data_IF_217539370598
#
_entry.id   IF_217539370598
#
_cell.length_a   1.000
_cell.length_b   1.000
_cell.length_c   1.000
_cell.angle_alpha   90.00
_cell.angle_beta   90.00
_cell.angle_gamma   90.00
#
_symmetry.space_group_name_H-M   'P 1'
#
loop_
_entity.id
_entity.type
_entity.pdbx_description
1 polymer ?
#
# COMPACT_ATOMS: atom_id res chain seq x y z
N UNK A 1 17.46 33.79 -12.54
CA UNK A 1 18.05 32.87 -13.27
C UNK A 1 18.24 31.54 -11.52
N UNK A 2 17.59 30.12 -12.46
CA UNK A 2 18.06 29.50 -10.90
C UNK A 2 19.46 28.79 -11.15
N UNK A 3 20.11 28.28 -9.58
CA UNK A 3 21.07 27.79 -9.88
C UNK A 3 20.92 26.30 -9.64
N UNK A 4 21.44 25.85 -9.79
CA UNK A 4 21.78 24.20 -9.46
C UNK A 4 22.06 23.95 -8.45
N UNK A 5 22.26 22.72 -7.98
CA UNK A 5 22.98 22.01 -6.69
C UNK A 5 24.44 22.65 -6.71
N UNK A 6 24.72 22.13 -8.05
CA UNK A 6 26.48 22.91 -8.08
C UNK A 6 26.73 23.95 -7.57
N UNK A 7 25.69 24.78 -7.55
CA UNK A 7 26.23 26.18 -7.10
C UNK A 7 26.17 26.87 -5.41
N UNK A 8 24.93 26.45 -4.96
CA UNK A 8 24.61 26.53 -3.47
C UNK A 8 24.63 25.18 -2.75
N UNK A 9 25.46 24.04 -3.45
CA UNK A 9 25.79 22.74 -2.53
C UNK A 9 24.11 21.95 -1.79
N UNK A 10 24.34 21.18 -1.65
CA UNK A 10 23.27 20.49 -0.82
C UNK A 10 23.44 19.04 -0.98
N UNK A 11 22.28 17.94 -0.89
CA UNK A 11 22.10 16.50 -1.39
C UNK A 11 21.38 16.35 -2.41
N UNK A 12 21.59 14.76 -3.00
CA UNK A 12 21.54 14.49 -3.87
C UNK A 12 21.25 12.79 -3.09
N UNK A 13 20.12 12.04 -3.69
CA UNK A 13 19.52 11.48 -3.29
C UNK A 13 18.84 10.63 -4.34
N UNK A 14 19.25 9.03 -4.41
CA UNK A 14 18.71 8.03 -5.52
C UNK A 14 17.99 7.36 -4.66
N UNK A 15 16.51 6.89 -4.54
CA UNK A 15 16.22 6.17 -4.16
C UNK A 15 15.17 5.05 -4.73
N UNK A 16 15.17 3.65 -4.55
CA UNK A 16 14.49 2.84 -5.33
C UNK A 16 13.44 2.18 -4.24
N UNK A 17 12.14 2.42 -5.40
CA UNK A 17 10.94 1.70 -4.22
C UNK A 17 10.72 -0.03 -4.64
N UNK A 18 10.35 -0.63 -3.73
CA UNK A 18 10.34 -2.09 -3.68
C UNK A 18 9.40 -2.57 -4.60
N UNK A 19 9.00 -2.67 -5.46
CA UNK A 19 7.89 -2.69 -5.99
C UNK A 19 6.84 -4.03 -5.64
N UNK A 20 7.73 -4.75 -5.26
CA UNK A 20 7.00 -6.42 -5.18
C UNK A 20 6.68 -6.04 -3.49
N UNK A 21 6.85 -5.37 -3.24
CA UNK A 21 6.03 -4.96 -1.64
C UNK A 21 4.94 -4.41 -1.60
N UNK A 22 5.29 -3.05 -2.90
CA UNK A 22 4.23 -2.03 -3.68
C UNK A 22 2.87 -2.99 -3.98
N UNK A 23 2.88 -4.09 -5.12
CA UNK A 23 2.02 -4.50 -5.21
C UNK A 23 1.54 -5.56 -4.41
N UNK A 24 2.57 -6.19 -3.29
CA UNK A 24 1.89 -7.42 -2.27
C UNK A 24 0.92 -6.03 -1.83
N UNK A 25 1.12 -5.02 -0.81
CA UNK A 25 0.27 -4.14 -0.21
C UNK A 25 -0.92 -3.76 -1.23
N UNK A 26 -0.70 -3.31 -2.52
CA UNK A 26 -1.93 -2.87 -3.41
C UNK A 26 -2.96 -4.13 -3.55
N UNK A 27 -2.27 -5.35 -3.60
CA UNK A 27 -3.42 -6.65 -3.70
C UNK A 27 -4.10 -6.95 -2.43
N UNK A 28 -3.22 -6.75 -1.01
CA UNK A 28 -3.72 -7.11 0.13
C UNK A 28 -5.14 -6.17 0.81
N UNK A 29 -4.80 -4.74 -0.12
CA UNK A 29 -6.27 -3.79 -0.11
C UNK A 29 -7.14 -4.06 -0.61
N UNK A 30 -7.06 -4.79 -2.05
CA UNK A 30 -8.13 -5.23 -2.26
C UNK A 30 -8.39 -6.25 -2.22
N UNK A 31 -8.10 -7.16 -1.93
CA UNK A 31 -8.50 -8.69 -0.94
C UNK A 31 -9.40 -7.99 0.46
N UNK A 32 -8.90 -6.90 0.92
CA UNK A 32 -10.06 -6.56 1.86
C UNK A 32 -11.37 -5.65 1.30
N UNK A 33 -10.96 -5.07 0.25
CA UNK A 33 -12.01 -4.50 -0.48
C UNK A 33 -13.11 -5.45 -1.05
N UNK A 34 -12.93 -7.05 -1.53
CA UNK A 34 -13.05 -8.27 -2.08
C UNK A 34 -14.03 -8.79 -0.89
N UNK A 35 -13.06 -9.25 0.42
CA UNK A 35 -13.94 -9.27 1.84
C UNK A 35 -15.69 -8.79 1.64
N UNK A 36 -15.18 -7.21 1.58
CA UNK A 36 -16.20 -6.66 1.87
C UNK A 36 -17.43 -6.68 0.27
N UNK A 37 -17.06 -6.76 -0.71
CA UNK A 37 -18.04 -7.08 -1.64
C UNK A 37 -18.66 -8.36 -1.56
N UNK A 38 -18.14 -9.71 -1.06
CA UNK A 38 -18.50 -11.08 -0.95
C UNK A 38 -19.48 -10.93 -0.01
N UNK A 39 -19.35 -9.93 1.15
CA UNK A 39 -20.23 -9.59 2.42
C UNK A 39 -21.32 -8.90 2.16
N UNK A 40 -21.58 -8.24 1.40
CA UNK A 40 -22.87 -8.04 0.61
C UNK A 40 -23.16 -8.39 -0.46
N UNK A 41 -22.54 -9.11 -1.16
CA UNK A 41 -23.45 -10.02 -2.30
C UNK A 41 -24.22 -11.01 -1.59
N UNK A 42 -24.09 -11.52 0.04
CA UNK A 42 -24.10 -12.65 0.45
C UNK A 42 -23.66 -13.73 -0.15
N UNK A 43 -22.05 -13.55 -0.50
CA UNK A 43 -21.10 -15.10 -1.06
C UNK A 43 -20.52 -15.45 0.47
N UNK A 44 -20.97 -16.76 0.48
CA UNK A 44 -19.63 -17.13 1.53
C UNK A 44 -18.00 -17.48 0.99
N UNK A 45 -17.46 -17.15 1.75
CA UNK A 45 -16.02 -17.70 1.17
C UNK A 45 -15.48 -18.11 2.53
N UNK A 46 -14.36 -18.83 2.48
CA UNK A 46 -13.50 -19.42 3.57
C UNK A 46 -12.65 -18.98 3.55
N UNK A 47 -11.37 -18.86 2.55
CA UNK A 47 -10.16 -17.91 2.98
C UNK A 47 -10.38 -16.49 2.06
N UNK A 48 -9.65 -15.57 2.07
CA UNK A 48 -9.14 -14.79 1.32
C UNK A 48 -7.92 -14.19 1.55
N UNK A 49 -6.98 -14.30 0.68
CA UNK A 49 -5.49 -14.28 0.35
C UNK A 49 -4.70 -13.52 -0.49
N UNK A 50 -3.37 -13.18 -0.16
CA UNK A 50 -2.52 -13.10 -1.03
C UNK A 50 -1.25 -14.23 -0.77
N UNK A 51 -1.43 -14.98 -1.80
CA UNK A 51 -0.43 -16.13 -2.42
C UNK A 51 0.79 -15.69 -3.36
N UNK A 52 1.61 -16.13 -2.59
CA UNK A 52 3.59 -15.66 -3.53
C UNK A 52 3.74 -14.00 -3.83
N UNK A 53 3.00 -13.36 -2.95
CA UNK A 53 3.25 -11.91 -3.29
C UNK A 53 2.35 -10.80 -4.61
N UNK A 54 1.62 -11.86 -5.81
CA UNK A 54 1.56 -11.20 -6.81
C UNK A 54 0.23 -11.94 -7.23
N UNK A 55 -0.24 -12.74 -6.42
CA UNK A 55 -1.83 -13.53 -6.94
C UNK A 55 -2.53 -13.38 -5.34
N UNK A 56 -3.73 -13.02 -5.30
CA UNK A 56 -5.11 -14.01 -5.32
C UNK A 56 -5.47 -14.40 -5.18
N UNK A 57 -5.71 -15.63 -3.98
CA UNK A 57 -6.21 -16.88 -3.88
C UNK A 57 -8.11 -16.55 -2.78
N UNK A 58 -9.22 -17.21 -3.27
CA UNK A 58 -10.19 -16.90 -2.77
C UNK A 58 -10.62 -18.46 -2.58
N UNK A 59 -11.15 -18.86 -1.32
CA UNK A 59 -11.28 -20.00 -1.24
C UNK A 59 -12.83 -20.26 -0.83
N UNK A 60 -13.74 -20.88 -1.41
CA UNK A 60 -14.85 -20.99 -1.44
C UNK A 60 -15.49 -22.24 -0.78
N UNK A 61 -16.05 -22.62 -0.26
CA UNK A 61 -17.24 -23.70 0.44
C UNK A 61 -17.27 -24.62 -0.64
N UNK A 62 -17.88 -24.01 -1.97
CA UNK A 62 -19.04 -24.65 -3.17
C UNK A 62 -17.96 -24.26 -4.78
N UNK A 63 -18.23 -24.98 -5.73
CA UNK A 63 -18.39 -24.16 -6.73
C UNK A 63 -19.35 -23.12 -7.06
N UNK A 64 -20.60 -22.81 -6.60
CA UNK A 64 -21.74 -22.61 -6.98
C UNK A 64 -21.47 -21.21 -6.45
N UNK A 65 -21.05 -20.74 -5.12
CA UNK A 65 -20.38 -20.05 -4.33
C UNK A 65 -19.08 -19.11 -5.18
N UNK A 66 -17.96 -19.93 -5.56
CA UNK A 66 -17.34 -19.59 -6.69
C UNK A 66 -17.67 -18.85 -8.04
N UNK A 67 -18.24 -19.50 -8.43
CA UNK A 67 -18.98 -18.98 -9.76
C UNK A 67 -19.75 -17.53 -9.54
N UNK A 68 -20.33 -17.88 -8.11
CA UNK A 68 -21.65 -16.52 -7.97
C UNK A 68 -20.15 -15.25 -7.94
N UNK A 69 -18.81 -15.59 -7.03
CA UNK A 69 -17.85 -14.53 -7.09
C UNK A 69 -16.80 -14.38 -7.97
N UNK A 70 -17.36 -15.07 -8.97
CA UNK A 70 -16.21 -15.03 -10.50
C UNK A 70 -17.25 -13.73 -11.32
N UNK A 71 -18.63 -13.78 -11.29
CA UNK A 71 -19.57 -12.91 -11.82
C UNK A 71 -19.35 -11.31 -11.14
N UNK A 72 -19.17 -11.51 -9.81
CA UNK A 72 -19.36 -10.08 -9.28
C UNK A 72 -18.06 -9.43 -8.99
N UNK A 73 -16.93 -10.19 -9.02
CA UNK A 73 -15.77 -9.40 -9.48
C UNK A 73 -15.37 -8.88 -10.49
N UNK A 74 -15.71 -9.97 -11.66
CA UNK A 74 -15.15 -9.42 -13.04
C UNK A 74 -15.67 -8.39 -13.66
N UNK A 75 -16.69 -7.57 -12.96
CA UNK A 75 -17.34 -6.73 -13.80
C UNK A 75 -16.48 -5.14 -12.37
N UNK A 76 -16.07 -5.78 -10.97
CA UNK A 76 -15.68 -4.43 -9.95
C UNK A 76 -14.22 -4.28 -10.34
N UNK A 77 -13.20 -5.42 -10.37
CA UNK A 77 -11.74 -5.39 -10.65
C UNK A 77 -11.31 -5.94 -12.31
N UNK A 78 -11.69 -4.63 -13.14
CA UNK A 78 -11.47 -4.96 -14.22
C UNK A 78 -9.55 -4.78 -14.98
N UNK A 79 -9.06 -4.26 -13.75
CA UNK A 79 -7.55 -4.76 -13.54
C UNK A 79 -6.99 -5.93 -13.74
N UNK A 80 -7.90 -6.80 -13.23
CA UNK A 80 -7.47 -8.21 -12.43
C UNK A 80 -7.78 -9.37 -13.17
N UNK A 81 -6.90 -10.04 -13.57
CA UNK A 81 -7.54 -11.62 -14.38
C UNK A 81 -7.73 -12.93 -13.65
N UNK A 82 -8.76 -13.11 -13.49
CA UNK A 82 -9.49 -13.93 -12.60
C UNK A 82 -9.29 -15.46 -13.62
N UNK A 83 -9.07 -16.27 -13.11
CA UNK A 83 -8.94 -18.18 -13.16
C UNK A 83 -9.53 -18.82 -11.77
N UNK A 84 -10.07 -20.06 -12.40
CA UNK A 84 -10.51 -20.61 -11.65
C UNK A 84 -9.57 -22.09 -11.42
N UNK A 85 -9.44 -22.41 -9.92
CA UNK A 85 -8.65 -23.21 -9.62
C UNK A 85 -9.84 -24.18 -8.75
N UNK A 86 -9.35 -25.97 -8.76
CA UNK A 86 -9.56 -26.44 -7.58
C UNK A 86 -8.36 -27.32 -7.16
N UNK A 87 -7.80 -27.12 -5.81
CA UNK A 87 -7.05 -27.21 -4.57
C UNK A 87 -7.51 -28.42 -3.68
N UNK A 88 -7.16 -29.64 -3.84
CA UNK A 88 -7.21 -30.62 -2.37
C UNK A 88 -8.86 -31.05 -2.86
N UNK A 89 -9.73 -30.46 -3.68
CA UNK A 89 -11.49 -30.99 -3.88
C UNK A 89 -11.90 -29.57 -3.40
N UNK A 90 -11.22 -28.55 -3.11
CA UNK A 90 -12.03 -27.24 -2.75
C UNK A 90 -11.65 -26.17 -4.23
N UNK A 91 -12.77 -26.13 -4.14
CA UNK A 91 -13.17 -24.51 -5.34
C UNK A 91 -12.06 -22.99 -4.47
N UNK A 92 -11.04 -22.63 -5.70
CA UNK A 92 -10.53 -21.71 -5.55
C UNK A 92 -11.10 -20.45 -6.57
N UNK A 93 -11.31 -18.99 -6.70
CA UNK A 93 -10.93 -18.33 -7.35
C UNK A 93 -9.52 -17.52 -7.18
N UNK A 94 -9.06 -17.70 -8.41
CA UNK A 94 -7.44 -16.87 -8.25
C UNK A 94 -7.33 -15.73 -9.11
N UNK A 95 -6.70 -14.39 -8.86
CA UNK A 95 -6.60 -13.40 -9.64
C UNK A 95 -5.36 -12.94 -9.56
N UNK A 96 -4.69 -12.19 -10.56
CA UNK A 96 -3.24 -11.80 -10.99
C UNK A 96 -3.68 -10.56 -11.61
N UNK A 97 -2.88 -9.22 -11.46
CA UNK A 97 -2.95 -8.06 -12.37
C UNK A 97 -2.64 -8.58 -13.89
N UNK A 98 -3.37 -7.75 -14.76
CA UNK A 98 -3.17 -7.86 -16.39
C UNK A 98 -2.14 -6.96 -16.42
N UNK A 99 -1.61 -7.55 -17.58
CA UNK A 99 -0.37 -6.45 -17.74
C UNK A 99 -0.58 -5.07 -18.07
N UNK A 100 -1.90 -4.13 -18.29
CA UNK A 100 -2.01 -3.30 -18.12
C UNK A 100 -1.94 -2.74 -16.76
N UNK A 101 -2.72 -3.09 -15.55
CA UNK A 101 -3.22 -3.23 -14.51
C UNK A 101 -1.75 -3.02 -13.31
N UNK A 102 -0.89 -4.23 -13.68
CA UNK A 102 0.63 -3.98 -13.16
C UNK A 102 0.98 -2.99 -13.46
N UNK A 103 1.27 -2.42 -14.67
CA UNK A 103 1.78 -0.94 -15.15
C UNK A 103 1.29 0.02 -14.86
N UNK A 104 -0.30 0.38 -14.54
CA UNK A 104 -1.18 1.08 -13.95
C UNK A 104 -0.68 1.32 -12.03
N UNK A 105 -0.58 0.00 -11.34
CA UNK A 105 -0.56 -0.34 -10.47
C UNK A 105 1.70 0.17 -10.22
N UNK A 106 2.08 -0.01 -10.80
CA UNK A 106 3.56 0.19 -10.78
C UNK A 106 3.64 1.67 -10.72
N UNK A 107 3.03 2.59 -11.92
CA UNK A 107 2.89 3.72 -12.40
C UNK A 107 2.73 4.53 -10.64
N UNK A 108 1.32 4.04 -10.32
CA UNK A 108 0.68 4.59 -8.82
C UNK A 108 1.77 4.44 -7.58
N UNK A 109 2.19 3.40 -7.68
CA UNK A 109 3.39 3.53 -6.22
C UNK A 109 4.65 4.34 -6.96
N UNK A 110 4.66 4.54 -7.86
CA UNK A 110 6.23 5.52 -7.95
C UNK A 110 5.12 7.13 -7.94
N UNK A 111 3.86 7.76 -8.10
CA UNK A 111 3.39 8.37 -7.87
C UNK A 111 3.26 8.80 -6.69
N UNK A 112 2.43 8.00 -5.68
CA UNK A 112 2.13 8.21 -4.45
C UNK A 112 3.79 8.30 -3.57
N UNK A 113 4.77 7.58 -3.47
CA UNK A 113 5.89 7.82 -3.28
C UNK A 113 6.61 9.15 -3.29
N UNK A 114 6.25 9.59 -5.00
CA UNK A 114 6.60 11.40 -5.24
C UNK A 114 5.91 12.00 -4.32
N UNK A 115 4.88 11.80 -4.03
CA UNK A 115 3.92 12.89 -3.56
C UNK A 115 4.20 12.80 -1.87
N UNK A 116 4.32 11.60 -1.60
CA UNK A 116 4.92 11.40 -0.18
C UNK A 116 5.94 12.10 0.01
N UNK A 117 7.26 11.73 -0.72
CA UNK A 117 8.48 12.75 0.05
C UNK A 117 8.25 13.92 -0.66
N UNK A 118 7.52 14.48 -1.05
CA UNK A 118 7.26 15.94 -1.59
C UNK A 118 6.56 16.67 -0.18
N UNK A 119 5.68 16.02 0.46
CA UNK A 119 5.10 16.41 1.55
C UNK A 119 6.30 16.34 3.16
N UNK A 120 6.80 15.18 2.86
CA UNK A 120 8.50 14.88 3.65
C UNK A 120 9.22 16.04 3.58
N UNK A 121 9.85 16.51 2.41
CA UNK A 121 10.67 17.45 1.89
C UNK A 121 9.68 18.44 2.45
N UNK A 122 8.71 19.76 2.20
CA UNK A 122 8.08 20.47 2.82
C UNK A 122 8.39 20.82 4.56
N UNK A 123 8.33 19.50 5.43
CA UNK A 123 8.78 19.24 6.88
C UNK A 123 9.90 19.82 6.68
N UNK A 124 11.00 19.77 6.44
CA UNK A 124 12.51 20.10 6.25
C UNK A 124 12.72 21.30 6.43
N UNK A 125 11.38 22.19 5.49
CA UNK A 125 11.53 23.68 5.09
C UNK A 125 12.60 24.17 3.81
N UNK A 126 12.86 23.28 3.23
CA UNK A 126 13.48 22.74 1.16
C UNK A 126 12.21 24.32 0.88
N UNK A 127 12.79 25.64 0.55
CA UNK A 127 11.83 26.10 -0.59
C UNK A 127 11.42 25.71 -1.69
N UNK A 128 12.71 24.69 -2.33
CA UNK A 128 12.48 24.06 -3.60
C UNK A 128 12.62 23.11 -4.43
N UNK A 129 12.59 21.62 -3.52
CA UNK A 129 13.18 20.75 -3.46
C UNK A 129 12.59 20.43 -5.39
N UNK A 130 13.79 19.24 -6.52
CA UNK A 130 13.37 18.39 -6.87
C UNK A 130 13.09 16.99 -6.55
N UNK A 131 12.04 16.57 -6.97
CA UNK A 131 11.54 15.31 -6.61
C UNK A 131 11.15 14.51 -8.29
N UNK A 132 11.55 13.60 -8.86
CA UNK A 132 11.43 12.80 -10.63
C UNK A 132 11.66 11.46 -10.03
N UNK A 133 10.66 11.26 -11.12
CA UNK A 133 10.86 9.57 -11.51
C UNK A 133 12.06 9.82 -12.03
N UNK A 134 13.14 8.59 -11.78
CA UNK A 134 14.44 8.46 -12.69
C UNK A 134 14.17 6.30 -13.64
N UNK A 135 13.72 6.24 -14.43
CA UNK A 135 13.60 4.83 -14.74
C UNK A 135 12.36 4.51 -14.43
N UNK A 136 11.84 3.07 -14.34
CA UNK A 136 11.04 2.38 -13.96
C UNK A 136 10.57 2.55 -12.53
N UNK A 137 11.77 2.03 -11.46
CA UNK A 137 11.27 2.32 -9.86
C UNK A 137 12.19 3.10 -9.36
N UNK A 138 12.90 4.09 -9.60
CA UNK A 138 13.67 5.09 -8.83
C UNK A 138 13.09 6.32 -8.67
N UNK A 139 13.55 7.33 -7.75
CA UNK A 139 13.45 8.23 -7.55
C UNK A 139 14.53 9.28 -7.48
N UNK A 140 14.48 10.20 -8.12
CA UNK A 140 15.85 11.50 -7.99
C UNK A 140 15.07 12.39 -7.04
N UNK A 141 15.54 12.70 -5.42
CA UNK A 141 15.59 13.61 -4.68
C UNK A 141 16.77 14.47 -4.55
N UNK A 142 16.77 15.85 -4.50
CA UNK A 142 17.30 16.77 -4.71
C UNK A 142 17.05 18.11 -3.98
N UNK A 143 17.96 17.96 -2.84
CA UNK A 143 17.93 19.23 -1.44
C UNK A 143 18.69 20.27 -1.91
N UNK A 144 18.36 21.33 -2.29
CA UNK A 144 19.20 22.32 -2.54
C UNK A 144 19.22 23.42 -0.56
N UNK A 145 20.33 23.66 -0.53
CA UNK A 145 21.00 24.44 0.76
C UNK A 145 20.42 22.99 2.08
N UNK A 146 20.53 22.35 2.18
CA UNK A 146 20.68 21.59 3.48
C UNK A 146 22.04 21.33 3.71
N UNK A 147 22.36 21.48 5.21
CA UNK A 147 23.23 21.58 5.83
C UNK A 147 23.42 20.02 6.31
N UNK A 148 22.30 19.85 7.20
CA UNK A 148 22.07 18.08 8.13
C UNK A 148 21.90 16.97 7.00
N UNK A 149 22.59 16.48 6.35
CA UNK A 149 22.37 15.13 5.65
C UNK A 149 21.61 14.40 6.23
N UNK A 150 22.21 13.80 7.75
CA UNK A 150 21.54 12.97 8.13
C UNK A 150 20.49 13.12 8.75
N UNK A 151 19.53 14.16 9.13
CA UNK A 151 18.54 14.32 9.23
C UNK A 151 17.53 14.53 8.15
N UNK A 152 18.14 14.74 6.64
CA UNK A 152 17.17 15.01 5.95
C UNK A 152 17.19 13.43 5.25
N UNK A 153 17.96 12.33 5.43
CA UNK A 153 17.69 11.00 5.24
C UNK A 153 17.03 10.40 6.32
N UNK A 154 17.03 10.38 7.68
CA UNK A 154 16.05 9.92 8.65
C UNK A 154 15.32 10.50 8.31
N UNK A 155 14.53 11.93 7.73
CA UNK A 155 12.61 12.07 7.74
C UNK A 155 12.77 11.50 6.65
N UNK A 156 13.32 11.17 5.24
CA UNK A 156 13.13 10.74 3.69
C UNK A 156 13.20 9.48 4.04
N UNK A 157 13.80 8.53 4.39
CA UNK A 157 13.87 7.28 4.12
C UNK A 157 12.97 6.66 5.26
N UNK A 158 12.34 7.08 6.23
CA UNK A 158 11.55 6.82 7.62
C UNK A 158 10.54 5.93 6.66
N UNK A 159 9.98 5.13 6.75
CA UNK A 159 8.70 4.47 6.63
C UNK A 159 7.06 4.84 7.51
N UNK A 160 6.64 5.52 7.32
CA UNK A 160 5.74 6.41 8.96
C UNK A 160 4.36 5.31 8.80
N UNK A 161 4.67 4.01 9.10
CA UNK A 161 3.27 3.13 9.15
C UNK A 161 2.16 3.57 9.84
N UNK A 162 1.32 4.39 9.54
CA UNK A 162 0.11 3.96 10.30
C UNK A 162 -1.06 2.97 10.49
N UNK A 163 -0.56 2.89 12.00
CA UNK A 163 -1.98 1.23 12.69
C UNK A 163 -2.76 1.96 13.20
N UNK A 164 -4.30 1.55 12.88
CA UNK A 164 -4.98 1.52 13.70
C UNK A 164 -5.53 0.35 14.71
N UNK A 165 -4.99 0.05 16.19
CA UNK A 165 -5.40 -1.37 16.45
C UNK A 165 -6.40 -1.34 17.23
N UNK A 166 -7.25 -2.28 17.64
CA UNK A 166 -8.38 -2.05 18.66
C UNK A 166 -7.62 -2.49 19.93
N UNK A 167 -7.76 -1.94 20.91
CA UNK A 167 -6.94 -2.31 22.24
C UNK A 167 -8.67 -3.03 23.29
N UNK A 168 -7.55 -4.26 23.89
CA UNK A 168 -8.79 -4.91 24.50
C UNK A 168 -8.64 -4.33 26.18
N UNK A 169 -9.72 -4.28 26.88
CA UNK A 169 -9.61 -4.09 28.62
C UNK A 169 -10.74 -3.87 29.00
N UNK A 170 -11.13 -3.51 30.22
CA UNK A 170 -12.38 -3.60 30.63
C UNK A 170 -12.81 -2.04 30.86
N UNK A 171 -14.58 -2.34 31.04
CA UNK A 171 -15.01 -0.85 30.94
C UNK A 171 -14.61 0.35 31.48
N UNK A 172 -13.88 -0.54 32.95
CA UNK A 172 -13.71 0.61 33.60
C UNK A 172 -12.06 1.59 33.11
N UNK A 173 -10.81 0.40 32.30
CA UNK A 173 -10.19 0.92 31.53
C UNK A 173 -10.42 2.34 30.24
N UNK A 174 -11.61 1.92 29.77
CA UNK A 174 -11.91 2.45 29.03
C UNK A 174 -12.55 3.98 29.65
N UNK A 175 -13.24 3.73 30.16
CA UNK A 175 -13.56 5.15 30.94
C UNK A 175 -12.75 6.12 31.90
N UNK A 176 -11.30 5.56 31.86
CA UNK A 176 -10.17 5.95 32.88
C UNK A 176 -9.32 6.21 31.53
N UNK A 177 -9.40 5.73 30.08
CA UNK A 177 -8.75 6.31 28.94
C UNK A 177 -9.38 7.67 28.44
N UNK A 178 -10.65 7.68 28.83
CA UNK A 178 -11.66 8.84 28.43
C UNK A 178 -11.50 9.98 29.03
N UNK A 179 -11.35 9.55 30.34
CA UNK A 179 -11.13 10.81 31.04
C UNK A 179 -9.74 11.72 31.32
N UNK A 180 -8.81 10.64 31.39
CA UNK A 180 -7.09 11.24 31.15
C UNK A 180 -6.21 11.28 30.36
N UNK A 181 -7.10 11.01 29.06
CA UNK A 181 -6.53 10.78 27.47
C UNK A 181 -5.20 9.41 27.63
N UNK A 182 -5.08 8.58 28.53
CA UNK A 182 -4.33 7.81 28.38
C UNK A 182 -4.72 7.00 27.50
N UNK A 183 -3.83 6.20 26.85
CA UNK A 183 -3.75 5.08 26.13
C UNK A 183 -4.09 3.34 27.40
N UNK A 184 -5.11 2.55 27.01
CA UNK A 184 -5.31 1.36 28.26
C UNK A 184 -3.61 0.85 27.98
N UNK A 185 -2.87 -0.09 28.64
CA UNK A 185 -1.97 -0.69 28.88
C UNK A 185 -1.68 -1.81 28.06
N UNK A 186 -2.75 -2.10 27.86
CA UNK A 186 -2.88 -3.42 26.67
C UNK A 186 -3.01 -3.29 25.00
N UNK A 187 -2.48 -2.08 24.54
CA UNK A 187 -2.60 -1.06 23.72
C UNK A 187 -1.34 -2.07 22.45
#
# INVERSE_FOLDING_TARGET
MYLGLDLRGGVHFLMQIDMQAAIKTALERRVDGMRGDLRQANIRYVAADVENGDEIALRFPDAAARDAALKSMAGNYPELKFSTDERNGQPFLTAKFTDVGATAERKAAVDQNITTLRNRVNELGVAEPLIQQQGDDRIVVELPGIQDTVRAKEIIGATATLEFRLVSGTPTDWVDAEQSGRVPPDA
#
